data_IF_199431122695
#
_entry.id   IF_199431122695
#
_cell.length_a   1.000
_cell.length_b   1.000
_cell.length_c   1.000
_cell.angle_alpha   90.00
_cell.angle_beta   90.00
_cell.angle_gamma   90.00
#
_symmetry.space_group_name_H-M   'P 1'
#
loop_
_entity.id
_entity.type
_entity.pdbx_description
1 polymer ?
#
# COMPACT_ATOMS: atom_id res chain seq x y z
N UNK A 1 -3.38 15.09 13.65
CA UNK A 1 -3.25 13.90 12.63
C UNK A 1 -3.08 12.90 14.10
N UNK A 2 -3.89 11.45 13.42
CA UNK A 2 -3.76 10.33 14.33
C UNK A 2 -3.53 9.08 13.18
N UNK A 3 -2.21 8.47 13.46
CA UNK A 3 -1.87 6.97 13.11
C UNK A 3 -3.18 6.36 13.92
N UNK A 4 -3.75 5.37 12.61
CA UNK A 4 -4.59 4.02 13.35
C UNK A 4 -4.47 3.00 12.29
N UNK A 5 -4.49 1.56 13.26
CA UNK A 5 -5.12 0.23 12.40
C UNK A 5 -6.09 0.69 11.78
N UNK A 6 -6.20 -1.02 10.81
CA UNK A 6 -7.72 -0.81 9.84
C UNK A 6 -8.45 -1.65 10.60
N UNK A 7 -8.79 -0.44 11.82
CA UNK A 7 -10.26 -0.94 12.46
C UNK A 7 -11.11 0.29 12.54
N UNK A 8 -12.37 -0.13 11.42
CA UNK A 8 -13.50 0.56 11.41
C UNK A 8 -14.14 0.93 12.77
N UNK A 9 -14.20 -0.03 13.52
CA UNK A 9 -15.02 0.61 15.16
C UNK A 9 -14.00 1.69 15.37
N UNK A 10 -12.49 1.63 15.75
CA UNK A 10 -11.81 2.89 16.17
C UNK A 10 -11.61 3.82 15.37
N UNK A 11 -11.95 3.98 13.89
CA UNK A 11 -11.67 4.94 13.17
C UNK A 11 -13.49 5.91 13.18
N UNK A 12 -14.53 4.78 13.53
CA UNK A 12 -15.83 5.33 13.61
C UNK A 12 -15.67 6.19 15.03
N UNK A 13 -15.00 5.86 15.99
CA UNK A 13 -15.09 6.51 17.32
C UNK A 13 -14.15 7.65 17.36
N UNK A 14 -12.88 7.57 16.66
CA UNK A 14 -12.60 8.85 16.76
C UNK A 14 -12.88 9.72 15.46
N UNK A 15 -13.56 9.50 14.72
CA UNK A 15 -14.61 10.55 13.54
C UNK A 15 -15.90 11.01 14.71
N UNK A 16 -16.36 10.49 15.56
CA UNK A 16 -17.10 10.61 16.19
C UNK A 16 -16.54 11.61 17.28
N UNK A 17 -16.12 11.46 17.98
CA UNK A 17 -15.30 12.03 18.70
C UNK A 17 -14.45 13.28 18.65
N UNK A 18 -13.40 13.17 17.39
CA UNK A 18 -12.21 14.19 17.29
C UNK A 18 -12.88 14.71 15.15
N UNK A 19 -14.44 14.99 15.09
CA UNK A 19 -14.45 15.31 13.77
C UNK A 19 -13.49 15.76 12.56
N UNK A 20 -12.43 16.65 13.26
CA UNK A 20 -11.49 17.60 12.69
C UNK A 20 -10.15 16.87 12.67
N UNK A 21 -9.90 15.62 12.99
CA UNK A 21 -8.97 15.05 13.03
C UNK A 21 -8.58 14.34 11.71
N UNK A 22 -7.62 14.35 11.15
CA UNK A 22 -7.28 13.85 10.13
C UNK A 22 -6.95 12.51 10.37
N UNK A 23 -7.18 11.14 9.93
CA UNK A 23 -7.14 9.66 10.39
C UNK A 23 -5.93 9.04 9.12
N UNK A 24 -4.75 8.75 9.38
CA UNK A 24 -4.17 8.36 8.58
C UNK A 24 -3.58 6.30 9.11
N UNK A 25 -4.14 6.00 8.37
CA UNK A 25 -3.82 4.05 8.33
C UNK A 25 -2.09 4.00 8.16
N UNK A 26 -1.72 3.06 9.36
CA UNK A 26 -0.02 3.21 9.79
C UNK A 26 0.54 2.16 8.53
N UNK A 27 1.83 2.62 8.36
CA UNK A 27 2.81 1.86 7.59
C UNK A 27 2.46 0.75 7.35
N UNK A 28 2.73 -0.19 8.95
CA UNK A 28 3.06 -1.31 9.09
C UNK A 28 1.57 -1.80 7.96
N UNK A 29 0.20 -1.47 8.60
CA UNK A 29 -0.94 -2.12 8.26
C UNK A 29 -1.17 -2.32 6.84
N UNK A 30 -0.32 -1.28 5.86
CA UNK A 30 -0.65 -1.39 4.53
C UNK A 30 0.44 -2.10 4.09
N UNK A 31 1.78 -1.79 4.52
CA UNK A 31 2.73 -2.89 3.87
C UNK A 31 1.93 -4.69 4.02
N UNK A 32 1.35 -4.70 5.50
CA UNK A 32 1.00 -5.76 5.94
C UNK A 32 -0.29 -6.43 4.75
N UNK A 33 -1.36 -5.59 4.60
CA UNK A 33 -1.93 -5.60 3.44
C UNK A 33 -1.74 -5.97 2.05
N UNK A 34 -1.00 -4.98 1.54
CA UNK A 34 0.00 -5.83 0.83
C UNK A 34 0.72 -6.70 0.64
N UNK A 35 1.31 -7.89 1.63
CA UNK A 35 2.37 -8.82 1.66
C UNK A 35 1.06 -9.79 1.19
N UNK A 36 -0.16 -9.52 2.33
CA UNK A 36 -1.11 -10.78 2.40
C UNK A 36 -1.53 -10.85 0.48
N UNK A 37 -2.30 -9.59 -0.15
CA UNK A 37 -2.60 -9.51 -1.28
C UNK A 37 -1.61 -10.10 -2.07
N UNK A 38 -0.52 -9.84 -1.93
CA UNK A 38 0.78 -10.70 -3.17
C UNK A 38 0.91 -12.51 -2.92
N UNK A 39 0.67 -12.49 -1.11
CA UNK A 39 0.91 -13.79 -1.00
C UNK A 39 -0.55 -14.93 -1.18
N UNK A 40 -1.68 -14.14 -1.42
CA UNK A 40 -3.34 -14.68 -1.56
C UNK A 40 -3.51 -15.38 -3.15
N UNK A 41 -3.56 -16.76 -3.12
CA UNK A 41 -3.47 -18.01 -4.12
C UNK A 41 -4.44 -17.14 -4.86
N UNK A 42 -5.69 -16.19 -4.87
CA UNK A 42 -6.42 -15.80 -6.05
C UNK A 42 -5.83 -14.87 -7.00
N UNK A 43 -4.59 -14.31 -6.52
CA UNK A 43 -3.74 -13.41 -7.30
C UNK A 43 -2.90 -14.44 -8.35
N UNK A 44 -2.30 -15.03 -7.80
CA UNK A 44 -1.54 -15.56 -9.25
C UNK A 44 -0.44 -15.50 -9.30
N UNK A 45 0.58 -14.31 -8.28
CA UNK A 45 1.50 -13.79 -7.96
C UNK A 45 2.95 -14.85 -7.79
N UNK A 46 3.42 -14.81 -8.91
CA UNK A 46 4.87 -15.52 -8.93
C UNK A 46 5.78 -15.88 -7.32
N UNK A 47 5.84 -16.36 -6.68
CA UNK A 47 6.85 -16.46 -5.67
C UNK A 47 8.04 -15.50 -5.77
N UNK A 48 8.79 -15.13 -6.47
CA UNK A 48 9.78 -14.75 -7.23
C UNK A 48 9.78 -12.93 -7.00
N UNK A 49 8.23 -12.48 -7.66
CA UNK A 49 8.02 -11.63 -8.00
C UNK A 49 7.54 -10.51 -6.68
N UNK A 50 6.91 -11.64 -6.10
CA UNK A 50 5.88 -11.01 -4.60
C UNK A 50 7.27 -9.96 -4.00
N UNK A 51 8.77 -10.69 -3.65
CA UNK A 51 10.14 -9.92 -3.10
C UNK A 51 9.99 -8.54 -3.48
N UNK A 52 10.31 -8.58 -4.89
CA UNK A 52 10.16 -7.13 -5.23
C UNK A 52 9.23 -6.42 -5.61
N UNK A 53 8.20 -6.95 -5.82
CA UNK A 53 6.66 -5.97 -5.76
C UNK A 53 6.87 -5.53 -4.17
N UNK A 54 6.80 -6.04 -3.20
CA UNK A 54 7.08 -5.45 -1.79
C UNK A 54 7.90 -4.58 -1.57
N UNK A 55 9.17 -4.75 -2.14
CA UNK A 55 10.41 -3.84 -1.94
C UNK A 55 9.85 -2.23 -2.53
N UNK A 56 9.45 -2.47 -3.68
CA UNK A 56 9.22 -1.63 -4.27
C UNK A 56 7.80 -0.52 -3.82
N UNK A 57 6.79 -1.34 -3.08
CA UNK A 57 5.73 -0.37 -2.22
C UNK A 57 6.57 0.13 -1.22
N UNK A 58 7.41 -0.77 -0.18
CA UNK A 58 8.23 0.06 0.40
C UNK A 58 9.15 1.24 0.44
N UNK A 59 9.49 1.26 -1.23
CA UNK A 59 10.28 2.33 -1.55
C UNK A 59 9.51 3.72 -1.81
N UNK A 60 8.18 3.51 -1.99
CA UNK A 60 7.08 4.22 -2.26
C UNK A 60 6.32 4.76 -1.15
N UNK A 61 6.45 4.24 0.28
CA UNK A 61 6.05 4.64 1.42
C UNK A 61 6.50 5.16 1.96
N UNK A 62 8.27 5.55 1.54
CA UNK A 62 9.37 5.46 2.33
C UNK A 62 10.01 6.76 1.39
N UNK A 63 9.26 7.41 0.49
CA UNK A 63 9.44 8.63 -0.58
C UNK A 63 9.19 9.79 0.42
N UNK A 64 10.44 10.63 -0.14
CA UNK A 64 10.49 11.90 1.00
C UNK A 64 9.77 13.31 0.53
N UNK A 65 9.57 13.32 -0.82
CA UNK A 65 8.80 14.40 -1.33
C UNK A 65 8.11 13.44 -2.95
N UNK A 66 7.38 14.35 -3.17
CA UNK A 66 6.62 13.92 -4.30
C UNK A 66 6.96 13.73 -5.38
N UNK A 67 8.19 14.21 -6.06
CA UNK A 67 9.10 13.95 -7.05
C UNK A 67 9.37 12.77 -7.07
N UNK A 68 10.00 12.40 -5.95
CA UNK A 68 10.39 10.52 -5.76
C UNK A 68 9.38 9.79 -5.97
N UNK A 69 8.41 10.12 -4.86
CA UNK A 69 7.33 9.75 -5.07
C UNK A 69 6.73 8.92 -6.57
N UNK A 70 6.71 9.95 -7.79
CA UNK A 70 6.10 10.04 -8.75
C UNK A 70 7.19 9.33 -9.68
N UNK A 71 8.49 9.51 -9.06
CA UNK A 71 9.67 8.44 -9.85
C UNK A 71 10.11 7.02 -9.98
N UNK A 72 9.29 6.89 -8.57
CA UNK A 72 9.66 5.53 -7.97
C UNK A 72 8.03 4.93 -8.62
N UNK A 73 7.02 5.32 -8.15
CA UNK A 73 5.81 4.97 -9.11
C UNK A 73 5.72 4.63 -10.54
N UNK A 74 6.61 5.65 -11.07
CA UNK A 74 6.85 5.14 -12.55
C UNK A 74 7.89 3.95 -12.97
N UNK A 75 8.96 3.63 -11.93
CA UNK A 75 9.81 2.70 -12.25
C UNK A 75 9.24 1.37 -11.47
N UNK A 76 8.18 1.47 -10.95
CA UNK A 76 7.25 -0.16 -10.15
C UNK A 76 6.26 0.25 -11.65
N UNK A 77 5.95 0.88 -12.23
CA UNK A 77 5.04 0.60 -13.45
C UNK A 77 5.76 0.42 -14.43
N UNK A 78 6.75 0.68 -14.63
CA UNK A 78 7.73 0.39 -15.75
C UNK A 78 8.42 -0.95 -15.46
N UNK A 79 8.76 -1.53 -14.38
CA UNK A 79 9.67 -3.23 -13.93
C UNK A 79 8.49 -4.13 -13.79
N UNK A 80 7.29 -3.45 -13.83
CA UNK A 80 6.25 -4.65 -12.95
C UNK A 80 5.76 -4.46 -14.59
N UNK A 81 5.74 -5.85 -15.40
CA UNK A 81 5.10 -5.90 -16.61
C UNK A 81 3.45 -5.62 -16.43
N UNK A 82 2.56 -4.26 -16.89
CA UNK A 82 1.70 -4.12 -15.89
C UNK A 82 0.55 -5.14 -16.31
N UNK A 83 0.77 -5.72 -17.38
CA UNK A 83 0.16 -6.18 -18.37
C UNK A 83 -0.29 -7.67 -17.68
N UNK A 84 0.95 -8.59 -16.57
CA UNK A 84 0.76 -9.45 -15.74
C UNK A 84 -0.48 -9.44 -14.37
N UNK A 85 -0.15 -8.02 -14.03
CA UNK A 85 -0.74 -7.80 -12.74
C UNK A 85 -1.29 -6.69 -12.51
N UNK A 86 -2.21 -6.07 -13.47
CA UNK A 86 -2.87 -5.38 -13.80
C UNK A 86 -4.16 -4.94 -12.45
N UNK A 87 -4.53 -6.51 -11.54
CA UNK A 87 -5.22 -6.26 -10.46
C UNK A 87 -4.22 -5.73 -9.59
N UNK A 88 -3.09 -5.87 -9.35
CA UNK A 88 -2.58 -4.77 -8.48
C UNK A 88 -2.28 -3.88 -8.11
N UNK A 89 -2.60 -3.11 -9.37
CA UNK A 89 -2.15 -1.66 -9.79
C UNK A 89 -3.50 -0.87 -9.34
N UNK A 90 -4.92 -1.65 -9.25
CA UNK A 90 -5.87 -1.47 -8.72
C UNK A 90 -6.27 -1.74 -7.11
N UNK A 91 -5.26 -2.58 -6.76
CA UNK A 91 -5.68 -2.91 -5.09
C UNK A 91 -4.74 -1.32 -4.74
N UNK A 92 -3.51 -0.65 -5.16
CA UNK A 92 -2.80 0.23 -4.51
C UNK A 92 -3.11 1.58 -4.81
#
# INVERSE_FOLDING_TARGET
MIMTDDSCLLRTALHSTRKNTRLLLCQFHVLQAVWRWLCSSNNDIDKNHRKYMMNCVKQLMYAVDTESFGSIKRNIFRGINILMYSQFCNYL
#
